data_IF_368403429411
#
_entry.id   IF_368403429411
#
_cell.length_a   1.000
_cell.length_b   1.000
_cell.length_c   1.000
_cell.angle_alpha   90.00
_cell.angle_beta   90.00
_cell.angle_gamma   90.00
#
_symmetry.space_group_name_H-M   'P 1'
#
loop_
_entity.id
_entity.type
_entity.pdbx_description
1 polymer ?
#
# COMPACT_ATOMS: atom_id res chain seq x y z
N UNK A 1 0.11 10.13 -15.01
CA UNK A 1 1.32 9.15 -14.61
C UNK A 1 2.72 9.93 -14.50
N UNK A 2 2.75 11.03 -14.86
CA UNK A 2 4.34 11.20 -14.94
C UNK A 2 5.32 11.60 -13.72
N UNK A 3 3.95 11.90 -12.71
CA UNK A 3 4.38 12.38 -11.83
C UNK A 3 4.12 11.78 -10.12
N UNK A 4 3.48 10.50 -10.82
CA UNK A 4 2.92 9.75 -9.70
C UNK A 4 3.47 9.29 -8.39
N UNK A 5 4.95 8.53 -8.20
CA UNK A 5 5.75 8.50 -7.61
C UNK A 5 5.97 9.49 -6.67
N UNK A 6 6.31 10.94 -7.33
CA UNK A 6 6.64 12.18 -6.59
C UNK A 6 5.32 13.13 -5.65
N UNK A 7 3.78 12.62 -6.54
CA UNK A 7 3.18 12.76 -5.19
C UNK A 7 3.00 11.77 -3.96
N UNK A 8 3.16 10.76 -4.38
CA UNK A 8 3.12 9.75 -2.97
C UNK A 8 4.14 9.84 -2.38
N UNK A 9 5.00 10.58 -2.87
CA UNK A 9 6.04 11.27 -1.61
C UNK A 9 5.87 12.54 -1.07
N UNK A 10 5.51 13.20 -1.29
CA UNK A 10 4.54 14.42 -1.32
C UNK A 10 3.79 13.88 0.08
N UNK A 11 2.84 13.19 -0.42
CA UNK A 11 1.63 13.07 0.73
C UNK A 11 2.42 12.42 2.00
N UNK A 12 3.07 11.37 1.90
CA UNK A 12 3.72 10.45 2.83
C UNK A 12 4.64 11.46 3.98
N UNK A 13 5.16 12.76 3.24
CA UNK A 13 5.77 13.39 4.12
C UNK A 13 4.69 14.29 4.98
N UNK A 14 3.70 14.24 4.22
CA UNK A 14 2.35 15.32 4.96
C UNK A 14 1.82 14.67 6.08
N UNK A 15 2.07 12.97 5.95
CA UNK A 15 1.45 12.72 6.70
C UNK A 15 1.69 12.92 8.33
N UNK A 16 0.80 13.10 9.10
CA UNK A 16 0.86 13.18 10.41
C UNK A 16 0.26 12.50 11.70
N UNK A 17 0.37 12.07 12.75
CA UNK A 17 -0.62 11.72 13.63
C UNK A 17 -2.33 11.66 13.34
N UNK A 18 -2.27 12.65 12.89
CA UNK A 18 -4.25 12.92 12.64
C UNK A 18 -4.54 11.84 11.41
N UNK A 19 -3.84 11.90 10.64
CA UNK A 19 -4.35 10.99 9.36
C UNK A 19 -4.32 9.11 10.03
N UNK A 20 -4.05 9.13 11.02
CA UNK A 20 -3.94 7.41 11.50
C UNK A 20 -4.93 7.05 11.98
N UNK A 21 -5.59 6.49 11.74
CA UNK A 21 -6.66 5.92 13.08
C UNK A 21 -6.45 4.12 13.34
N UNK A 22 -6.61 4.26 14.60
CA UNK A 22 -6.70 2.79 14.76
C UNK A 22 -7.81 1.99 14.26
N UNK A 23 -7.86 1.00 12.92
CA UNK A 23 -8.98 -0.05 13.08
C UNK A 23 -10.18 -0.05 14.18
N UNK A 24 -11.16 0.24 13.68
CA UNK A 24 -12.33 -0.47 14.18
C UNK A 24 -13.53 -0.55 13.29
N UNK A 25 -14.35 -1.37 13.46
CA UNK A 25 -15.72 -1.26 12.26
C UNK A 25 -16.45 -0.34 12.64
N UNK A 26 -16.29 0.45 14.02
CA UNK A 26 -17.51 2.10 14.02
C UNK A 26 -16.33 3.41 13.16
N UNK A 27 -15.31 2.87 13.60
CA UNK A 27 -14.26 4.39 12.73
C UNK A 27 -14.68 4.04 11.27
N UNK A 28 -14.54 2.76 10.53
CA UNK A 28 -14.85 2.62 8.44
C UNK A 28 -16.19 3.10 8.71
N UNK A 29 -17.68 2.71 9.48
CA UNK A 29 -18.61 3.04 9.37
C UNK A 29 -18.62 4.65 9.19
N UNK A 30 -18.09 5.29 9.75
CA UNK A 30 -17.37 6.69 10.07
C UNK A 30 -17.84 7.11 8.69
N UNK A 31 -16.92 6.67 8.08
CA UNK A 31 -16.27 7.18 7.21
C UNK A 31 -17.06 6.88 5.85
N UNK A 32 -18.03 6.19 5.87
CA UNK A 32 -18.67 5.69 4.95
C UNK A 32 -18.37 4.24 4.27
N UNK A 33 -17.32 3.83 4.66
CA UNK A 33 -16.44 3.04 3.28
C UNK A 33 -16.74 1.40 4.15
N UNK A 34 -17.18 0.51 3.22
CA UNK A 34 -17.53 -0.67 3.20
C UNK A 34 -16.11 -1.43 2.88
N UNK A 35 -15.61 -2.39 3.82
CA UNK A 35 -14.86 -3.10 3.47
C UNK A 35 -14.79 -4.26 3.03
N UNK A 36 -13.71 -4.23 1.42
CA UNK A 36 -14.43 -5.21 0.84
C UNK A 36 -14.15 -6.79 1.16
N UNK A 37 -13.03 -6.97 2.16
CA UNK A 37 -12.24 -8.02 2.71
C UNK A 37 -13.47 -9.04 3.29
N UNK A 38 -13.53 -10.63 3.19
CA UNK A 38 -14.25 -11.40 4.02
C UNK A 38 -13.75 -10.89 6.29
N UNK A 39 -14.91 -10.93 6.94
CA UNK A 39 -14.04 -10.77 8.16
C UNK A 39 -13.17 -12.03 8.67
N UNK A 40 -12.42 -12.50 8.14
CA UNK A 40 -11.42 -13.10 8.77
C UNK A 40 -9.92 -12.91 7.98
N UNK A 41 -10.02 -11.90 6.89
CA UNK A 41 -8.90 -11.33 6.18
C UNK A 41 -8.39 -10.38 6.29
N UNK A 42 -8.08 -9.71 7.58
CA UNK A 42 -7.76 -8.22 7.82
C UNK A 42 -6.45 -8.12 7.45
N UNK A 43 -5.94 -6.95 6.54
CA UNK A 43 -5.14 -6.49 5.85
C UNK A 43 -3.84 -5.75 6.87
N UNK A 44 -3.25 -5.02 6.87
CA UNK A 44 -2.04 -4.09 7.49
C UNK A 44 -2.89 -2.81 7.72
N UNK A 45 -3.39 -2.68 6.87
CA UNK A 45 -3.59 -1.20 6.28
C UNK A 45 -4.65 -1.17 5.53
N UNK A 46 -5.93 0.00 5.69
CA UNK A 46 -6.41 0.18 4.68
C UNK A 46 -7.13 2.11 4.75
N UNK A 47 -7.31 2.21 3.17
CA UNK A 47 -7.85 3.88 2.98
C UNK A 47 -9.05 4.18 2.66
N UNK A 48 -9.43 4.72 2.80
CA UNK A 48 -10.95 5.18 1.94
C UNK A 48 -10.68 6.46 0.84
N UNK A 49 -10.74 5.97 -0.30
CA UNK A 49 -10.36 7.01 -1.65
C UNK A 49 -11.39 8.18 -1.31
N UNK A 50 -13.13 7.85 -1.12
CA UNK A 50 -13.81 8.79 -0.62
C UNK A 50 -13.63 10.12 0.07
N UNK A 51 -13.15 9.95 0.81
CA UNK A 51 -12.86 10.73 2.30
C UNK A 51 -12.48 12.37 2.39
N UNK A 52 -11.61 12.13 1.79
CA UNK A 52 -10.93 13.51 0.79
C UNK A 52 -9.75 14.25 2.16
N UNK A 53 -9.55 13.10 2.98
CA UNK A 53 -8.70 13.71 4.63
C UNK A 53 -7.53 13.04 4.33
N UNK A 54 -6.96 11.86 3.56
CA UNK A 54 -6.11 11.00 3.68
C UNK A 54 -5.91 9.87 4.91
N UNK A 55 -6.80 9.48 5.30
CA UNK A 55 -6.89 8.64 6.58
C UNK A 55 -6.35 7.29 6.30
N UNK A 56 -5.75 6.39 7.26
CA UNK A 56 -5.10 5.62 6.87
C UNK A 56 -5.36 4.37 8.22
N UNK A 57 -6.08 3.78 8.05
CA UNK A 57 -7.01 2.68 9.10
C UNK A 57 -5.71 1.73 9.27
N UNK A 58 -4.89 1.35 10.56
CA UNK A 58 -3.63 0.62 11.03
C UNK A 58 -4.79 -0.40 11.39
N UNK A 59 -4.69 -1.43 10.89
CA UNK A 59 -4.97 -2.41 11.54
C UNK A 59 -3.30 -3.35 12.77
N UNK A 60 -3.81 -4.17 13.43
CA UNK A 60 -3.14 -5.09 14.57
C UNK A 60 -1.59 -5.60 13.87
N UNK A 61 -1.96 -6.17 12.70
CA UNK A 61 -0.63 -6.59 11.95
C UNK A 61 0.38 -5.52 11.41
N UNK A 62 -0.23 -4.94 11.13
CA UNK A 62 0.84 -3.40 10.42
C UNK A 62 2.39 -3.43 11.84
N UNK A 63 1.30 -3.27 13.19
CA UNK A 63 2.41 -3.13 14.16
C UNK A 63 3.28 -4.69 14.26
N UNK A 64 3.15 -5.35 13.77
CA UNK A 64 4.01 -6.51 13.48
C UNK A 64 4.93 -6.73 12.33
N UNK A 65 4.83 -5.61 11.38
CA UNK A 65 5.64 -6.23 10.51
C UNK A 65 7.04 -5.74 10.87
N UNK A 66 8.45 -6.03 9.81
CA UNK A 66 9.13 -4.82 10.18
C UNK A 66 9.10 -3.73 9.57
N UNK A 67 10.12 -2.76 9.68
CA UNK A 67 10.06 -1.20 9.19
C UNK A 67 10.16 -1.71 8.05
N UNK A 68 11.23 -1.96 7.43
CA UNK A 68 11.18 -2.73 5.67
C UNK A 68 11.87 -4.44 5.64
N UNK A 69 11.37 -4.92 4.76
CA UNK A 69 11.91 -6.29 4.85
C UNK A 69 13.02 -6.18 3.70
N UNK A 70 14.12 -7.20 4.77
CA UNK A 70 15.18 -6.90 3.65
C UNK A 70 16.11 -8.58 4.22
N UNK A 71 16.88 -8.85 3.05
CA UNK A 71 17.92 -10.35 3.48
C UNK A 71 19.25 -9.64 4.38
N UNK A 72 19.81 -10.69 5.01
CA UNK A 72 21.25 -10.61 5.85
C UNK A 72 22.31 -9.46 4.83
N UNK A 73 21.85 -9.27 3.60
CA UNK A 73 22.91 -8.33 2.73
C UNK A 73 22.33 -6.92 2.57
N UNK A 74 20.75 -6.61 3.45
CA UNK A 74 20.25 -5.19 3.19
C UNK A 74 19.49 -5.12 1.67
N UNK A 75 19.30 -6.21 0.83
CA UNK A 75 18.86 -6.13 -0.04
C UNK A 75 16.99 -6.34 0.24
N UNK A 76 16.05 -5.57 -0.38
CA UNK A 76 14.90 -5.68 -0.48
C UNK A 76 14.47 -7.23 -1.00
N UNK A 77 13.28 -7.50 0.13
CA UNK A 77 12.76 -9.10 -0.69
C UNK A 77 10.93 -9.36 -0.49
N UNK A 78 10.88 -10.58 -1.32
CA UNK A 78 9.63 -10.23 -1.25
C UNK A 78 8.71 -10.40 0.13
N UNK A 79 7.78 -9.86 0.00
CA UNK A 79 7.38 -9.56 1.56
C UNK A 79 6.29 -8.32 2.19
N UNK A 80 5.75 -8.41 3.12
CA UNK A 80 4.85 -7.04 3.62
C UNK A 80 5.85 -6.20 4.55
N UNK A 81 6.15 -5.28 4.67
CA UNK A 81 6.56 -3.84 5.54
C UNK A 81 5.88 -2.88 6.07
N UNK A 82 6.59 -2.28 6.94
CA UNK A 82 5.23 -1.02 7.00
C UNK A 82 5.36 0.36 6.10
N UNK A 83 6.67 0.13 5.37
CA UNK A 83 6.90 1.26 4.39
C UNK A 83 5.90 0.81 3.08
N UNK A 84 6.28 -0.57 2.96
CA UNK A 84 5.53 -0.77 1.68
C UNK A 84 3.96 -0.69 1.76
N UNK A 85 3.58 -1.03 2.41
CA UNK A 85 1.98 -0.90 3.22
C UNK A 85 1.25 0.49 3.54
N UNK A 86 2.50 1.45 3.54
CA UNK A 86 2.12 2.98 3.66
C UNK A 86 1.99 3.72 2.19
N UNK A 87 3.14 2.76 1.54
CA UNK A 87 3.06 3.68 0.09
C UNK A 87 1.98 2.71 -0.76
N UNK A 88 1.64 1.38 -0.24
CA UNK A 88 0.30 0.69 -1.46
C UNK A 88 -0.44 1.72 -0.59
N UNK A 89 -0.77 1.96 0.60
CA UNK A 89 -1.91 2.80 0.81
C UNK A 89 -2.39 4.19 0.33
N UNK A 90 -1.20 4.71 0.13
CA UNK A 90 -0.99 6.32 0.07
C UNK A 90 -1.10 6.31 -1.67
N UNK A 91 -0.78 5.26 -2.03
CA UNK A 91 -1.50 4.97 -4.01
C UNK A 91 -2.40 4.82 -4.23
N UNK A 92 -3.30 4.75 -3.33
CA UNK A 92 -4.84 4.85 -3.64
C UNK A 92 -5.83 5.85 -3.30
N UNK A 93 -4.98 7.14 -2.97
CA UNK A 93 -5.75 8.11 -2.90
C UNK A 93 -5.80 9.31 -3.70
N UNK A 94 -6.92 9.38 -4.61
CA UNK A 94 -6.94 10.15 -5.92
C UNK A 94 -5.70 11.23 -6.77
N UNK A 95 -5.60 12.16 -5.05
CA UNK A 95 -4.54 12.78 -5.70
C UNK A 95 -3.02 12.31 -5.53
N UNK A 96 -2.85 11.13 -5.37
CA UNK A 96 -1.85 10.47 -5.56
C UNK A 96 -1.74 9.80 -6.73
N UNK A 97 -2.31 8.52 -7.07
CA UNK A 97 -2.10 7.90 -8.05
C UNK A 97 -3.35 7.07 -8.59
N UNK A 98 -4.40 7.16 -7.51
CA UNK A 98 -5.62 6.36 -7.23
C UNK A 98 -5.74 5.13 -7.90
N UNK A 99 -4.10 4.30 -7.29
CA UNK A 99 -4.44 3.01 -7.59
C UNK A 99 -5.79 2.14 -7.46
N UNK A 100 -5.65 0.47 -7.42
CA UNK A 100 -6.90 -0.30 -7.62
C UNK A 100 -5.68 -1.61 -6.72
N UNK A 101 -6.49 -2.67 -5.88
CA UNK A 101 -6.05 -3.64 -5.78
C UNK A 101 -6.52 -4.95 -6.74
N UNK A 102 -5.86 -4.67 -7.86
CA UNK A 102 -6.02 -5.83 -8.72
C UNK A 102 -5.48 -6.98 -8.55
N UNK A 103 -4.24 -7.22 -7.95
CA UNK A 103 -3.53 -8.55 -7.25
C UNK A 103 -2.83 -7.75 -5.99
N UNK A 104 -2.77 -9.10 -5.16
CA UNK A 104 -1.71 -8.72 -3.89
C UNK A 104 -0.50 -9.63 -3.80
N UNK A 105 0.32 -9.36 -3.25
CA UNK A 105 1.64 -9.91 -2.57
C UNK A 105 2.60 -9.08 -4.04
N UNK A 106 3.80 -8.87 -3.65
CA UNK A 106 4.82 -8.67 -4.07
C UNK A 106 5.50 -9.59 -5.11
N UNK A 107 5.36 -11.04 -4.48
CA UNK A 107 5.84 -11.80 -6.09
C UNK A 107 5.00 -11.57 -7.13
N UNK A 108 3.29 -11.78 -6.73
CA UNK A 108 2.73 -11.49 -7.99
C UNK A 108 2.98 -10.19 -9.07
N UNK A 109 3.23 -9.17 -8.24
CA UNK A 109 3.23 -7.95 -8.69
C UNK A 109 4.69 -7.58 -9.45
N UNK A 110 5.55 -8.78 -9.16
CA UNK A 110 6.81 -8.92 -10.20
C UNK A 110 6.51 -9.76 -11.40
N UNK A 111 5.57 -11.15 -11.06
CA UNK A 111 4.69 -12.00 -12.11
C UNK A 111 4.65 -11.52 -13.29
N UNK A 112 3.55 -10.18 -12.48
CA UNK A 112 2.81 -9.63 -13.34
C UNK A 112 3.52 -8.36 -14.18
N UNK A 113 4.69 -7.75 -13.59
CA UNK A 113 5.50 -6.94 -14.40
C UNK A 113 6.47 -7.44 -15.62
N UNK A 114 6.90 -8.56 -15.39
CA UNK A 114 7.74 -9.67 -16.14
C UNK A 114 6.94 -10.02 -17.12
N UNK A 115 5.60 -10.36 -17.09
CA UNK A 115 4.57 -10.44 -18.36
C UNK A 115 4.03 -9.06 -19.17
N UNK A 116 4.56 -8.17 -18.56
CA UNK A 116 4.33 -6.59 -19.30
C UNK A 116 3.17 -6.30 -19.08
N UNK A 117 2.22 -6.95 -18.03
CA UNK A 117 0.62 -6.74 -17.61
C UNK A 117 0.39 -5.33 -17.17
N UNK A 118 -0.48 -4.88 -18.71
CA UNK A 118 -0.99 -3.40 -18.59
C UNK A 118 -1.72 -2.87 -17.30
N UNK A 119 -1.98 -3.72 -16.15
CA UNK A 119 -2.28 -3.25 -15.00
C UNK A 119 -1.27 -3.09 -13.99
N UNK A 120 -0.54 -3.42 -14.03
CA UNK A 120 0.73 -3.16 -13.10
C UNK A 120 0.92 -1.47 -12.73
N UNK A 121 0.65 -0.38 -13.83
CA UNK A 121 0.62 0.57 -13.44
C UNK A 121 -0.35 1.16 -12.93
N UNK A 122 -1.56 0.55 -12.28
CA UNK A 122 -2.97 0.69 -11.93
C UNK A 122 -2.53 0.11 -10.02
N UNK A 123 -1.88 -1.08 -10.18
CA UNK A 123 -2.10 -1.91 -9.01
C UNK A 123 -1.28 -1.40 -8.23
N UNK A 124 -1.86 -1.05 -6.49
CA UNK A 124 -0.73 -0.15 -5.78
C UNK A 124 0.10 -1.25 -5.30
N UNK A 125 -0.07 -2.30 -4.86
CA UNK A 125 1.14 -3.67 -4.56
C UNK A 125 2.38 -3.44 -6.30
N UNK A 126 2.06 -3.28 -7.32
CA UNK A 126 3.30 -3.00 -7.84
C UNK A 126 3.56 -1.96 -8.17
N UNK A 127 3.25 -0.87 -7.28
CA UNK A 127 3.72 0.25 -7.38
C UNK A 127 4.67 0.72 -5.94
N UNK A 128 3.82 -0.22 -4.94
CA UNK A 128 4.87 -0.20 -3.60
C UNK A 128 5.44 -1.18 -4.27
N UNK A 129 5.98 -2.34 -4.37
CA UNK A 129 7.19 -3.09 -4.74
C UNK A 129 7.91 -2.54 -5.51
N UNK A 130 7.91 -1.60 -6.81
CA UNK A 130 8.55 -1.08 -7.46
C UNK A 130 9.52 0.02 -6.70
N UNK A 131 8.86 0.50 -5.67
CA UNK A 131 9.56 1.97 -4.70
C UNK A 131 10.29 1.04 -3.75
N UNK A 132 10.07 0.30 -3.47
CA UNK A 132 10.94 -0.21 -2.70
C UNK A 132 12.07 -1.55 -2.70
N UNK A 133 11.83 -1.32 -3.93
CA UNK A 133 13.15 -2.12 -5.24
C UNK A 133 12.88 -3.77 -5.33
N UNK A 134 11.18 -3.88 -5.23
CA UNK A 134 11.35 -5.47 -5.30
C UNK A 134 10.65 -5.53 -6.98
N UNK A 135 11.87 -5.42 -8.18
CA UNK A 135 11.16 -5.73 -9.32
C UNK A 135 11.96 -6.12 -10.02
N UNK A 136 13.01 -6.74 -9.75
CA UNK A 136 13.99 -7.34 -10.35
C UNK A 136 14.13 -9.22 -9.67
N UNK A 137 14.32 -9.93 -10.68
CA UNK A 137 14.26 -11.30 -10.12
C UNK A 137 15.79 -11.61 -9.82
N UNK A 138 17.02 -11.07 -9.61
CA UNK A 138 18.04 -11.15 -9.35
C UNK A 138 18.55 -10.35 -7.95
N UNK A 139 16.72 -10.02 -7.21
CA UNK A 139 17.78 -10.22 -5.54
C UNK A 139 16.62 -11.29 -5.06
#
# INVERSE_FOLDING_TARGET
MKDGLARIRALLVSLSESNFERYSEESLARTGCVPKAPKDNFGAASVCGPDGLHRIFIWPAFCRLPDELKDSKGNPVDGDSKLLTLIHEVSHFQDAMGTRDVWYSTRNSRWKAADANRFCIENAENIAAYTVGIWDDRV
#
